data_IF_136910311649
#
_entry.id   IF_136910311649
#
_cell.length_a   1.000
_cell.length_b   1.000
_cell.length_c   1.000
_cell.angle_alpha   90.00
_cell.angle_beta   90.00
_cell.angle_gamma   90.00
#
_symmetry.space_group_name_H-M   'P 1'
#
loop_
_entity.id
_entity.type
_entity.pdbx_description
1 polymer ?
#
# COMPACT_ATOMS: atom_id res chain seq x y z
N UNK A 1 -17.46 13.09 6.94
CA UNK A 1 -16.41 13.80 6.55
C UNK A 1 -15.29 13.08 5.77
N UNK A 2 -14.73 13.82 4.37
CA UNK A 2 -13.99 13.05 3.64
C UNK A 2 -12.31 13.57 4.27
N UNK A 3 -11.79 12.66 4.69
CA UNK A 3 -10.67 12.96 5.26
C UNK A 3 -9.65 12.13 3.73
N UNK A 4 -8.22 13.06 3.45
CA UNK A 4 -7.61 12.77 2.65
C UNK A 4 -6.32 12.75 3.47
N UNK A 5 -5.75 11.83 3.05
CA UNK A 5 -4.07 11.29 3.56
C UNK A 5 -3.37 10.74 2.71
N UNK A 6 -2.05 11.06 2.88
CA UNK A 6 -0.92 10.49 1.97
C UNK A 6 -0.37 9.90 2.86
N UNK A 7 0.09 8.55 2.61
CA UNK A 7 0.80 7.69 3.48
C UNK A 7 2.83 7.07 2.51
N UNK A 8 3.42 7.33 2.86
CA UNK A 8 4.39 6.83 2.56
C UNK A 8 4.40 5.32 2.59
N UNK A 9 4.95 4.32 1.38
CA UNK A 9 4.45 2.72 1.85
C UNK A 9 6.31 2.44 0.89
N UNK A 10 6.74 1.50 1.40
CA UNK A 10 8.05 0.86 0.92
C UNK A 10 7.55 -0.60 0.71
N UNK A 11 7.43 -0.85 -0.63
CA UNK A 11 7.25 -2.57 -1.12
C UNK A 11 8.71 -3.40 -1.04
N UNK A 12 8.42 -4.61 -0.52
CA UNK A 12 9.50 -5.21 -0.65
C UNK A 12 8.63 -6.60 -1.19
N UNK A 13 9.05 -7.09 -2.80
CA UNK A 13 8.51 -8.43 -3.07
C UNK A 13 9.45 -9.25 -2.92
N UNK A 14 9.17 -10.08 -3.26
CA UNK A 14 9.34 -11.56 -3.40
C UNK A 14 10.23 -12.01 -1.53
N UNK A 15 9.33 -11.75 -0.83
CA UNK A 15 9.33 -12.22 0.57
C UNK A 15 8.86 -13.35 0.60
N UNK A 16 9.36 -13.86 2.22
CA UNK A 16 8.46 -15.33 2.62
C UNK A 16 7.12 -15.39 3.12
N UNK A 17 6.76 -13.80 3.72
CA UNK A 17 5.73 -13.71 3.71
C UNK A 17 5.09 -12.46 3.85
N UNK A 18 3.65 -11.93 3.75
CA UNK A 18 3.54 -10.64 3.72
C UNK A 18 2.72 -10.47 5.13
N UNK A 19 3.57 -9.26 4.99
CA UNK A 19 3.28 -8.60 6.55
C UNK A 19 3.61 -7.18 6.14
N UNK A 20 3.05 -6.33 7.34
CA UNK A 20 3.35 -4.76 7.40
C UNK A 20 4.02 -4.88 8.73
N UNK A 21 5.16 -3.57 8.36
CA UNK A 21 5.74 -3.14 9.26
C UNK A 21 5.27 -1.54 9.55
N UNK A 22 4.83 -1.28 10.77
CA UNK A 22 4.57 0.36 10.83
C UNK A 22 6.24 0.98 11.25
N UNK A 23 6.24 2.14 10.92
CA UNK A 23 7.52 2.71 11.01
C UNK A 23 6.94 4.14 11.25
N UNK A 24 7.73 4.92 11.50
CA UNK A 24 7.82 6.61 12.43
C UNK A 24 6.92 6.95 11.14
N UNK A 25 7.13 7.09 10.24
CA UNK A 25 6.49 8.02 9.47
C UNK A 25 6.37 7.04 8.22
N UNK A 26 5.90 6.01 8.12
CA UNK A 26 5.71 5.24 6.64
C UNK A 26 5.80 3.63 7.09
N UNK A 27 4.85 2.84 6.49
CA UNK A 27 4.46 1.86 6.04
C UNK A 27 5.82 0.76 4.97
N UNK A 28 6.21 -0.46 5.38
CA UNK A 28 6.93 -1.02 5.36
C UNK A 28 6.03 -2.66 4.93
N UNK A 29 5.87 -2.93 3.54
CA UNK A 29 4.70 -3.71 3.10
C UNK A 29 5.66 -5.13 2.44
N UNK A 30 5.91 -6.25 2.89
CA UNK A 30 6.25 -7.39 2.61
C UNK A 30 5.50 -7.87 1.19
N UNK A 31 5.70 -8.57 0.38
CA UNK A 31 4.71 -8.98 -0.44
C UNK A 31 5.64 -10.68 -0.99
N UNK A 32 4.99 -11.24 -0.96
CA UNK A 32 5.01 -12.66 -1.79
C UNK A 32 5.28 -12.64 -2.97
N UNK A 33 4.54 -11.68 -3.73
CA UNK A 33 4.56 -11.19 -5.61
C UNK A 33 5.54 -11.05 -5.94
N UNK A 34 6.11 -11.88 -7.26
CA UNK A 34 7.30 -10.76 -7.48
C UNK A 34 6.68 -9.78 -8.20
N UNK A 35 8.18 -8.93 -8.60
CA UNK A 35 8.19 -7.51 -8.54
C UNK A 35 7.74 -7.07 -10.18
N UNK A 36 6.06 -7.72 -10.37
CA UNK A 36 5.65 -7.10 -11.37
C UNK A 36 4.96 -6.09 -11.79
N UNK A 37 4.83 -5.35 -12.40
CA UNK A 37 3.89 -4.10 -12.52
C UNK A 37 2.38 -4.19 -11.62
N UNK A 38 1.58 -4.16 -12.71
CA UNK A 38 -0.26 -4.99 -12.12
C UNK A 38 0.04 -5.56 -11.02
N UNK A 39 0.37 -6.75 -10.88
CA UNK A 39 -0.12 -8.12 -9.83
C UNK A 39 0.44 -7.47 -8.33
N UNK A 40 1.83 -6.96 -8.28
CA UNK A 40 2.08 -5.97 -6.71
C UNK A 40 1.40 -4.92 -6.43
N UNK A 41 1.40 -4.06 -6.96
CA UNK A 41 0.35 -3.05 -7.25
C UNK A 41 -1.14 -2.95 -6.96
N UNK A 42 -1.37 -4.15 -7.24
CA UNK A 42 -2.95 -4.31 -7.07
C UNK A 42 -2.80 -5.41 -5.57
N UNK A 43 -2.17 -6.06 -5.49
CA UNK A 43 -2.13 -7.05 -3.96
C UNK A 43 -1.98 -6.26 -2.54
N UNK A 44 -0.78 -4.97 -3.16
CA UNK A 44 -0.23 -4.31 -2.11
C UNK A 44 -1.86 -3.29 -1.80
N UNK A 45 -2.64 -2.64 -2.73
CA UNK A 45 -4.02 -1.85 -1.98
C UNK A 45 -4.82 -3.08 -1.18
N UNK A 46 -4.75 -4.31 -1.83
CA UNK A 46 -5.96 -5.12 -1.17
C UNK A 46 -5.54 -5.09 0.42
N UNK A 47 -3.97 -5.37 0.41
CA UNK A 47 -3.30 -5.95 2.27
C UNK A 47 -3.29 -4.95 2.77
N UNK A 48 -3.63 -3.11 2.21
CA UNK A 48 -3.54 -2.08 3.14
C UNK A 48 -4.91 -2.05 3.44
N UNK A 49 -6.07 -2.05 2.55
CA UNK A 49 -7.20 -2.12 2.56
C UNK A 49 -7.23 -3.02 3.49
N UNK A 50 -7.25 -3.67 3.61
CA UNK A 50 -7.72 -4.88 4.41
C UNK A 50 -6.90 -4.15 5.65
N UNK A 51 -5.75 -3.84 6.44
CA UNK A 51 -4.94 -3.02 7.01
C UNK A 51 -5.59 -1.98 8.19
N UNK A 52 -6.18 -0.93 7.13
CA UNK A 52 -6.89 -0.10 7.70
C UNK A 52 -7.95 -0.49 7.45
N UNK A 53 -8.79 -1.20 7.35
CA UNK A 53 -10.56 -1.90 7.24
C UNK A 53 -11.16 -0.44 6.70
N UNK A 54 -10.52 -0.04 4.96
CA UNK A 54 -11.25 0.98 4.00
C UNK A 54 -11.46 -0.37 3.12
N UNK A 55 -11.70 0.42 1.79
CA UNK A 55 -12.18 -0.33 0.74
C UNK A 55 -10.94 0.18 -0.45
N UNK A 56 -10.91 -1.24 -1.03
CA UNK A 56 -9.58 -0.61 -1.94
C UNK A 56 -10.16 0.67 -2.81
N UNK A 57 -11.10 0.64 -2.83
CA UNK A 57 -11.67 2.11 -4.11
C UNK A 57 -11.33 3.22 -3.10
N UNK A 58 -11.45 3.45 -2.12
CA UNK A 58 -10.80 4.25 -1.32
C UNK A 58 -9.41 4.84 -1.33
N UNK A 59 -8.34 3.91 -2.02
CA UNK A 59 -6.84 3.66 -2.13
C UNK A 59 -6.15 3.92 -3.49
N UNK A 60 -5.82 5.04 -3.62
CA UNK A 60 -5.13 5.14 -4.96
C UNK A 60 -3.76 5.39 -4.62
N UNK A 61 -2.74 4.92 -5.67
CA UNK A 61 -1.13 4.89 -5.58
C UNK A 61 -1.01 6.21 -6.70
N UNK A 62 -1.03 7.18 -6.05
CA UNK A 62 -0.56 8.92 -6.95
C UNK A 62 1.13 8.85 -6.96
N UNK A 63 1.69 8.22 -6.51
CA UNK A 63 2.94 8.30 -7.25
C UNK A 63 3.94 6.66 -7.01
N UNK A 64 4.95 7.03 -7.77
CA UNK A 64 5.60 5.84 -7.80
C UNK A 64 5.12 4.57 -8.33
N UNK A 65 4.80 4.14 -9.32
CA UNK A 65 3.33 3.47 -9.74
C UNK A 65 5.17 2.07 -9.98
N UNK A 66 6.08 2.79 -10.50
CA UNK A 66 7.38 1.30 -11.09
C UNK A 66 8.29 1.17 -10.03
N UNK A 67 8.33 2.08 -8.48
CA UNK A 67 8.90 1.95 -7.78
C UNK A 67 8.64 1.26 -6.75
N UNK A 68 9.71 0.83 -5.71
CA UNK A 68 9.54 0.46 -4.86
C UNK A 68 9.04 1.19 -3.37
N UNK A 69 9.10 2.25 -3.68
CA UNK A 69 8.36 3.16 -2.76
C UNK A 69 7.68 4.11 -3.51
N UNK A 70 5.97 4.10 -2.68
CA UNK A 70 5.18 4.94 -2.99
C UNK A 70 4.59 5.47 -2.51
N UNK A 71 3.65 6.59 -2.89
CA UNK A 71 2.83 7.64 -2.17
C UNK A 71 1.46 6.74 -2.37
N UNK A 72 0.54 6.62 -1.59
CA UNK A 72 -0.98 6.43 -1.20
C UNK A 72 -1.50 6.66 -0.43
N UNK A 73 -2.45 7.51 -1.90
CA UNK A 73 -3.81 8.42 -1.24
C UNK A 73 -4.56 7.71 -0.30
N UNK A 74 -4.85 7.87 1.02
CA UNK A 74 -6.57 7.63 1.28
C UNK A 74 -7.54 8.54 1.26
N UNK A 75 -8.87 7.67 0.94
CA UNK A 75 -9.84 8.89 1.11
C UNK A 75 -10.55 8.19 1.97
N UNK A 76 -10.79 8.63 3.50
CA UNK A 76 -11.77 8.38 4.29
C UNK A 76 -12.61 8.84 4.43
N UNK A 77 -14.08 8.10 4.17
CA UNK A 77 -15.21 8.45 4.44
C UNK A 77 -15.88 8.44 5.79
N UNK A 78 -15.13 8.28 6.99
CA UNK A 78 -16.04 7.50 7.70
C UNK A 78 -16.44 8.80 8.69
#
# INVERSE_FOLDING_TARGET
MRRLRIIKVRVIPSASKEKIVEEEDSLKVYLTSPPQKGKANKRLLEIISKYFHLKKSSLKIVKGTTSSNKLIQIIDEG
#
